data_IF_129170051401
#
_entry.id   IF_129170051401
#
_cell.length_a   1.000
_cell.length_b   1.000
_cell.length_c   1.000
_cell.angle_alpha   90.00
_cell.angle_beta   90.00
_cell.angle_gamma   90.00
#
_symmetry.space_group_name_H-M   'P 1'
#
loop_
_entity.id
_entity.type
_entity.pdbx_description
1 polymer ?
#
# COMPACT_ATOMS: atom_id res chain seq x y z
N UNK A 1 -12.57 19.95 3.92
CA UNK A 1 -12.19 18.79 4.86
C UNK A 1 -12.66 16.88 4.97
N UNK A 2 -14.03 17.21 4.29
CA UNK A 2 -13.75 15.24 3.93
C UNK A 2 -13.27 14.55 2.64
N UNK A 3 -12.51 15.62 1.85
CA UNK A 3 -11.65 14.53 0.71
C UNK A 3 -10.63 14.29 1.45
N UNK A 4 -9.60 14.37 2.73
CA UNK A 4 -8.66 13.87 3.10
C UNK A 4 -9.16 12.16 3.77
N UNK A 5 -9.83 12.50 4.48
CA UNK A 5 -10.70 10.65 5.08
C UNK A 5 -10.64 10.12 4.21
N UNK A 6 -11.80 10.37 2.63
CA UNK A 6 -12.29 9.78 1.69
C UNK A 6 -10.89 9.62 0.77
N UNK A 7 -9.78 9.92 0.56
CA UNK A 7 -8.47 9.77 -0.28
C UNK A 7 -7.53 8.52 0.68
N UNK A 8 -7.94 9.34 2.14
CA UNK A 8 -6.91 7.95 2.92
C UNK A 8 -7.60 6.73 3.49
N UNK A 9 -8.95 6.86 3.27
CA UNK A 9 -9.73 5.39 3.39
C UNK A 9 -9.12 4.33 1.41
N UNK A 10 -9.01 5.21 0.91
CA UNK A 10 -9.25 4.81 -0.90
C UNK A 10 -8.02 4.55 -0.87
N UNK A 11 -6.70 5.15 -0.59
CA UNK A 11 -5.21 4.96 -0.65
C UNK A 11 -4.71 4.03 -0.05
N UNK A 12 -5.51 3.63 1.82
CA UNK A 12 -5.62 2.08 2.12
C UNK A 12 -5.50 1.24 2.01
N UNK A 13 -7.11 1.45 1.38
CA UNK A 13 -7.27 0.02 0.46
C UNK A 13 -6.49 -0.61 -0.85
N UNK A 14 -6.38 -0.06 -1.73
CA UNK A 14 -5.62 0.04 -2.43
C UNK A 14 -4.38 -1.00 -1.84
N UNK A 15 -3.47 -0.23 -0.82
CA UNK A 15 -2.26 -0.91 -0.60
C UNK A 15 -2.40 -2.10 -0.25
N UNK A 16 -3.39 -2.10 0.95
CA UNK A 16 -4.15 -3.69 1.54
C UNK A 16 -4.38 -4.76 0.74
N UNK A 17 -5.13 -4.15 -0.52
CA UNK A 17 -5.56 -5.20 -1.37
C UNK A 17 -4.53 -5.77 -2.28
N UNK A 18 -3.68 -4.85 -2.39
CA UNK A 18 -2.29 -5.67 -3.42
C UNK A 18 -1.68 -5.72 -2.90
N UNK A 19 -0.79 -5.66 -1.01
CA UNK A 19 -0.62 -6.50 -0.43
C UNK A 19 -1.22 -7.97 0.12
N UNK A 20 -2.26 -8.29 -0.29
CA UNK A 20 -3.09 -9.48 -0.21
C UNK A 20 -3.15 -10.20 -0.81
N UNK A 21 -3.17 -9.50 -2.25
CA UNK A 21 -3.02 -10.03 -3.45
C UNK A 21 -1.91 -10.76 -3.57
N UNK A 22 -0.31 -9.72 -3.38
CA UNK A 22 0.92 -10.49 -2.99
C UNK A 22 1.13 -12.03 -2.41
N UNK A 23 0.20 -12.10 -0.84
CA UNK A 23 0.09 -13.64 -0.43
C UNK A 23 -0.74 -14.40 -1.96
N UNK A 24 -1.68 -14.34 -1.89
CA UNK A 24 -2.90 -14.98 -2.47
C UNK A 24 -1.81 -15.89 -4.24
N UNK A 25 -1.49 -14.65 -4.92
CA UNK A 25 -0.47 -15.09 -6.52
C UNK A 25 0.34 -15.99 -5.77
N UNK A 26 1.36 -15.83 -4.81
CA UNK A 26 2.97 -16.57 -4.07
C UNK A 26 1.95 -17.68 -3.66
N UNK A 27 0.91 -18.03 -2.96
CA UNK A 27 0.60 -19.17 -2.50
C UNK A 27 0.02 -20.30 -3.51
N UNK A 28 -0.70 -19.30 -4.53
CA UNK A 28 -1.38 -20.35 -5.31
C UNK A 28 -0.34 -20.95 -6.38
N UNK A 29 0.59 -20.00 -6.67
CA UNK A 29 2.02 -19.71 -7.46
C UNK A 29 2.91 -21.31 -6.84
N UNK A 30 3.34 -21.82 -5.67
CA UNK A 30 3.00 -22.73 -4.90
C UNK A 30 2.34 -23.68 -4.96
N UNK A 31 0.96 -23.75 -5.41
CA UNK A 31 0.22 -24.86 -5.13
C UNK A 31 -0.73 -25.34 -3.99
N UNK A 32 -0.33 -24.48 -3.45
CA UNK A 32 -1.03 -24.01 -2.04
C UNK A 32 -2.82 -23.93 -2.20
N UNK A 33 -3.41 -24.07 -1.33
CA UNK A 33 -4.78 -24.07 -1.72
C UNK A 33 -5.78 -22.88 -1.02
N UNK A 34 -5.74 -21.91 -1.41
CA UNK A 34 -6.42 -20.75 -0.49
C UNK A 34 -7.92 -20.99 -0.75
N UNK A 35 -8.52 -21.06 0.21
CA UNK A 35 -9.85 -20.65 0.78
C UNK A 35 -11.14 -19.71 0.24
N UNK A 36 -10.20 -18.37 1.09
CA UNK A 36 -10.43 -17.08 0.94
C UNK A 36 -9.67 -15.99 0.49
N UNK A 37 -10.20 -15.19 -0.56
CA UNK A 37 -9.09 -14.25 -0.57
C UNK A 37 -10.11 -13.25 -0.11
N UNK A 38 -10.54 -12.32 0.74
CA UNK A 38 -11.28 -11.17 1.29
C UNK A 38 -11.00 -9.82 1.00
N UNK A 39 -11.16 -8.97 0.57
CA UNK A 39 -11.21 -7.73 0.27
C UNK A 39 -12.02 -6.86 1.21
N UNK A 40 -11.88 -6.23 2.47
CA UNK A 40 -12.10 -5.65 3.85
C UNK A 40 -12.96 -7.00 4.41
N UNK A 41 -13.40 -6.52 5.94
CA UNK A 41 -13.95 -7.47 6.86
C UNK A 41 -15.63 -7.50 7.23
N UNK A 42 -16.24 -8.06 7.36
CA UNK A 42 -17.18 -8.54 7.86
C UNK A 42 -17.89 -8.85 7.13
N UNK A 43 -19.32 -8.44 7.08
CA UNK A 43 -20.57 -9.16 6.09
C UNK A 43 -20.16 -9.00 4.15
N UNK A 44 -19.86 -10.36 3.74
CA UNK A 44 -19.96 -10.32 2.60
C UNK A 44 -20.65 -9.60 1.70
N UNK A 45 -20.16 -8.78 0.86
CA UNK A 45 -21.68 -8.01 -0.11
C UNK A 45 -21.42 -8.71 -1.44
N UNK A 46 -20.09 -8.70 -1.90
CA UNK A 46 -20.30 -9.21 -3.30
C UNK A 46 -19.04 -10.18 -3.65
N UNK A 47 -18.70 -11.18 -4.59
CA UNK A 47 -17.73 -11.45 -4.40
C UNK A 47 -17.64 -13.23 -5.56
N UNK A 48 -16.68 -13.42 -6.20
CA UNK A 48 -16.84 -15.12 -7.03
C UNK A 48 -15.71 -15.86 -6.75
N UNK A 49 -15.92 -17.11 -6.76
CA UNK A 49 -15.44 -17.93 -7.17
C UNK A 49 -14.25 -18.41 -7.83
N UNK A 50 -12.75 -17.91 -7.85
CA UNK A 50 -11.85 -18.35 -8.46
C UNK A 50 -10.91 -19.45 -8.05
N UNK A 51 -11.38 -20.84 -8.27
CA UNK A 51 -11.40 -21.90 -8.67
C UNK A 51 -11.68 -22.76 -7.23
N UNK A 52 -10.59 -22.73 -6.19
CA UNK A 52 -10.89 -23.06 -4.87
C UNK A 52 -11.46 -22.20 -4.03
N UNK A 53 -10.97 -20.63 -3.96
CA UNK A 53 -10.20 -19.30 -3.62
C UNK A 53 -12.05 -18.57 -3.81
N UNK A 54 -12.96 -18.47 -2.86
CA UNK A 54 -13.60 -17.53 -2.23
C UNK A 54 -13.02 -15.91 -2.43
N UNK A 55 -12.83 -15.43 -3.59
CA UNK A 55 -12.83 -14.04 -4.09
C UNK A 55 -14.27 -12.97 -3.62
N UNK A 56 -13.93 -12.20 -2.22
CA UNK A 56 -15.07 -11.72 -2.05
C UNK A 56 -14.66 -9.70 -1.36
N UNK A 57 -15.27 -9.33 -1.35
CA UNK A 57 -15.65 -8.00 -0.98
C UNK A 57 -16.85 -7.61 0.37
N UNK A 58 -16.30 -7.31 1.16
CA UNK A 58 -16.96 -7.22 2.52
C UNK A 58 -17.18 -5.87 2.95
N UNK A 59 -18.24 -6.09 3.65
CA UNK A 59 -18.79 -4.30 4.19
C UNK A 59 -17.81 -3.39 4.79
N UNK A 60 -16.74 -4.12 5.40
CA UNK A 60 -15.90 -2.89 6.20
C UNK A 60 -14.54 -3.11 5.03
N UNK A 61 -14.35 -1.45 4.57
CA UNK A 61 -13.29 -1.75 3.50
C UNK A 61 -11.87 -1.63 4.54
N UNK A 62 -11.75 -1.52 5.47
CA UNK A 62 -10.56 -1.53 6.62
C UNK A 62 -9.71 -2.84 6.72
N UNK A 63 -9.19 -3.10 5.52
CA UNK A 63 -8.14 -4.38 5.59
C UNK A 63 -8.84 -5.59 4.69
N UNK A 64 -8.27 -6.43 4.70
CA UNK A 64 -8.25 -7.97 3.72
C UNK A 64 -7.64 -8.72 4.49
N UNK A 65 -7.87 -10.44 4.06
CA UNK A 65 -7.26 -11.43 4.48
C UNK A 65 -7.20 -12.66 3.29
N UNK A 66 -5.95 -13.29 3.83
CA UNK A 66 -5.67 -14.55 2.46
C UNK A 66 -5.93 -15.18 3.98
N UNK A 67 -6.75 -16.53 3.35
CA UNK A 67 -7.28 -17.67 4.33
C UNK A 67 -6.70 -19.08 3.27
N UNK A 68 -5.45 -19.60 4.25
CA UNK A 68 -4.96 -20.43 3.54
C UNK A 68 -5.29 -21.95 4.37
N UNK A 69 -5.66 -23.16 3.32
CA UNK A 69 -5.40 -24.56 3.99
C UNK A 69 -4.32 -24.64 4.65
N UNK A 70 -4.95 -25.74 6.05
CA UNK A 70 -3.67 -25.77 6.62
C UNK A 70 -2.86 -24.80 7.70
N UNK A 71 -3.34 -23.55 7.61
CA UNK A 71 -2.77 -22.10 8.24
C UNK A 71 -3.24 -22.61 9.42
N UNK A 72 -2.29 -22.06 10.67
CA UNK A 72 -3.19 -21.87 12.11
C UNK A 72 -4.11 -20.97 11.94
N UNK A 73 -5.42 -20.86 12.77
CA UNK A 73 -6.40 -20.08 12.91
C UNK A 73 -5.79 -18.54 13.58
N UNK A 74 -5.52 -17.47 13.18
CA UNK A 74 -5.60 -16.42 13.51
C UNK A 74 -6.81 -15.29 13.59
N UNK A 75 -7.99 -16.33 14.29
CA UNK A 75 -9.37 -15.16 14.39
C UNK A 75 -10.65 -15.37 13.07
N UNK A 76 -10.68 -15.98 12.18
CA UNK A 76 -11.88 -15.62 11.85
C UNK A 76 -12.51 -17.35 11.79
N UNK A 77 -13.13 -17.81 12.61
CA UNK A 77 -14.28 -18.83 12.18
C UNK A 77 -14.38 -19.86 11.10
N UNK A 78 -13.93 -20.19 10.39
CA UNK A 78 -14.10 -20.99 8.52
C UNK A 78 -12.91 -21.73 9.27
N UNK A 79 -13.42 -23.21 9.28
CA UNK A 79 -12.30 -24.26 9.19
C UNK A 79 -11.34 -24.59 8.08
N UNK A 80 -10.03 -24.10 8.56
CA UNK A 80 -8.70 -24.33 8.03
C UNK A 80 -7.90 -25.80 7.96
N UNK A 81 -8.91 -26.83 8.48
CA UNK A 81 -8.56 -28.22 8.86
C UNK A 81 -8.07 -28.43 7.25
N UNK A 82 -6.65 -28.97 6.92
CA UNK A 82 -6.27 -29.76 6.37
C UNK A 82 -7.14 -30.98 4.89
N UNK A 83 -7.34 -30.63 4.17
CA UNK A 83 -8.37 -31.93 2.95
C UNK A 83 -7.09 -33.03 2.65
N UNK A 84 -5.86 -33.17 3.20
CA UNK A 84 -4.63 -34.31 2.89
C UNK A 84 -4.42 -34.93 1.91
N UNK A 85 -4.49 -33.90 0.77
CA UNK A 85 -4.89 -33.49 -1.06
C UNK A 85 -2.78 -33.33 -0.50
N UNK A 86 -2.41 -32.65 0.11
CA UNK A 86 -0.62 -32.41 0.26
C UNK A 86 -1.19 -30.68 -0.16
N UNK A 87 -1.73 -30.26 -0.99
CA UNK A 87 -1.96 -28.41 -1.20
C UNK A 87 -2.20 -27.48 0.40
N UNK A 88 -1.94 -27.90 1.77
CA UNK A 88 -1.60 -27.20 2.92
C UNK A 88 -0.62 -26.77 2.73
N UNK A 89 -0.81 -25.65 3.12
CA UNK A 89 0.01 -24.49 3.75
C UNK A 89 1.16 -25.46 4.97
N UNK A 90 0.45 -25.87 5.72
CA UNK A 90 1.14 -26.80 6.52
C UNK A 90 2.18 -27.53 6.56
N UNK A 91 2.11 -28.16 5.72
CA UNK A 91 2.69 -29.32 4.99
C UNK A 91 4.31 -28.92 3.71
N UNK A 92 3.70 -27.29 3.90
CA UNK A 92 5.26 -26.71 2.38
C UNK A 92 6.38 -26.82 3.79
N UNK A 93 7.71 -26.50 2.34
CA UNK A 93 8.88 -26.06 3.19
C UNK A 93 8.46 -24.60 3.60
N UNK A 94 9.42 -24.57 4.74
CA UNK A 94 9.42 -23.24 5.16
C UNK A 94 9.81 -22.20 4.49
N UNK A 95 10.94 -22.54 3.35
CA UNK A 95 11.12 -21.22 2.85
C UNK A 95 9.86 -20.85 2.08
N UNK A 96 9.45 -21.71 1.46
CA UNK A 96 7.78 -21.87 0.30
C UNK A 96 7.10 -20.66 1.35
N UNK A 97 6.50 -21.06 2.96
CA UNK A 97 5.85 -20.20 3.77
C UNK A 97 6.48 -18.73 4.19
N UNK A 98 7.51 -18.60 3.92
CA UNK A 98 8.27 -17.28 4.00
C UNK A 98 7.81 -16.71 2.91
N UNK A 99 8.43 -16.73 1.75
CA UNK A 99 8.28 -16.25 0.42
C UNK A 99 7.00 -15.72 0.76
N UNK A 100 5.78 -16.40 1.09
CA UNK A 100 4.11 -16.46 1.18
C UNK A 100 3.98 -15.22 1.66
N UNK A 101 4.85 -15.02 3.23
CA UNK A 101 4.43 -13.98 3.68
C UNK A 101 5.48 -12.79 3.10
N UNK A 102 6.52 -13.03 2.85
CA UNK A 102 7.25 -12.04 2.14
C UNK A 102 6.35 -11.53 1.21
N UNK A 103 5.84 -11.95 0.45
CA UNK A 103 4.80 -12.03 -0.84
C UNK A 103 4.21 -9.66 -0.50
N UNK A 104 3.65 -10.30 0.60
CA UNK A 104 2.55 -8.68 0.93
C UNK A 104 3.57 -7.55 0.80
N UNK A 105 4.33 -7.49 1.59
CA UNK A 105 5.49 -6.05 1.92
C UNK A 105 6.34 -6.23 0.44
N UNK A 106 6.41 -7.12 -0.40
CA UNK A 106 7.09 -6.86 -1.53
C UNK A 106 6.53 -6.31 -2.52
N UNK A 107 5.16 -6.81 -2.96
CA UNK A 107 4.24 -6.43 -3.68
C UNK A 107 3.96 -4.46 -3.13
N UNK A 108 3.93 -4.56 -1.80
CA UNK A 108 3.43 -3.01 -1.52
C UNK A 108 4.60 -2.42 -2.31
N UNK A 109 6.21 -2.56 -2.10
CA UNK A 109 7.21 -2.32 -2.39
C UNK A 109 7.49 -1.73 -3.68
N UNK A 110 6.51 -2.76 -4.60
CA UNK A 110 6.78 -2.99 -6.36
C UNK A 110 5.42 -1.76 -6.73
N UNK A 111 4.37 -1.54 -6.26
CA UNK A 111 3.51 -0.83 -6.35
C UNK A 111 3.67 0.32 -5.86
N UNK A 112 4.80 1.04 -4.86
CA UNK A 112 5.65 2.43 -4.72
C UNK A 112 5.91 2.41 -6.01
N UNK A 113 7.28 1.82 -6.14
CA UNK A 113 8.06 1.90 -7.07
C UNK A 113 7.23 2.03 -8.68
N UNK A 114 5.95 1.70 -8.62
CA UNK A 114 5.22 1.50 -10.27
C UNK A 114 4.69 2.53 -10.00
N UNK A 115 4.07 3.37 -8.76
CA UNK A 115 3.05 4.56 -8.69
C UNK A 115 4.56 5.69 -8.90
N UNK A 116 5.54 5.78 -8.43
CA UNK A 116 6.42 6.66 -8.58
C UNK A 116 6.50 6.74 -9.83
N UNK A 117 7.39 5.90 -10.76
CA UNK A 117 8.21 5.64 -11.68
C UNK A 117 6.89 6.36 -12.92
N UNK A 118 5.75 5.79 -12.38
CA UNK A 118 4.95 6.39 -13.67
C UNK A 118 4.56 7.78 -13.16
N UNK A 119 4.33 8.17 -11.77
CA UNK A 119 3.84 9.72 -11.57
C UNK A 119 5.16 10.50 -12.08
N UNK A 120 6.18 10.31 -12.05
CA UNK A 120 7.36 10.70 -12.10
C UNK A 120 7.60 10.90 -14.27
N UNK A 121 7.57 10.04 -14.81
CA UNK A 121 6.77 9.93 -16.22
C UNK A 121 5.97 10.46 -16.80
N UNK A 122 5.38 10.56 -16.11
CA UNK A 122 3.46 11.79 -16.44
C UNK A 122 4.23 13.08 -16.69
N UNK A 123 5.40 13.39 -15.79
CA UNK A 123 5.52 14.63 -16.19
C UNK A 123 5.07 15.54 -15.62
N UNK A 124 4.42 15.71 -14.30
CA UNK A 124 3.64 17.01 -13.79
C UNK A 124 4.55 18.42 -13.63
N UNK A 125 4.08 19.07 -14.52
CA UNK A 125 4.48 20.63 -14.63
C UNK A 125 4.33 21.36 -12.70
N UNK A 126 5.08 20.66 -11.63
CA UNK A 126 5.34 21.08 -10.50
C UNK A 126 5.34 22.91 -10.86
N UNK A 127 3.68 23.23 -11.07
CA UNK A 127 3.69 25.00 -10.73
C UNK A 127 5.39 25.80 -10.47
N UNK A 128 6.14 26.31 -10.54
CA UNK A 128 7.07 27.10 -9.99
C UNK A 128 6.72 27.85 -8.91
N UNK A 129 5.30 28.20 -9.02
CA UNK A 129 4.50 28.71 -8.00
C UNK A 129 4.43 28.05 -6.79
N UNK A 130 5.23 26.53 -6.38
CA UNK A 130 5.76 25.77 -4.98
C UNK A 130 7.12 26.10 -4.66
N UNK A 131 8.01 26.65 -5.60
CA UNK A 131 9.12 27.43 -5.07
C UNK A 131 8.79 28.35 -4.26
N UNK A 132 9.05 28.17 -2.74
CA UNK A 132 8.71 29.79 -2.27
C UNK A 132 9.80 30.46 -2.29
N UNK A 133 9.41 31.62 -3.16
CA UNK A 133 9.94 32.89 -3.74
C UNK A 133 11.28 33.31 -2.57
N UNK A 134 12.35 32.63 -3.05
CA UNK A 134 13.43 33.56 -2.07
C UNK A 134 13.25 34.82 -1.60
N UNK A 135 12.00 35.23 -0.26
CA UNK A 135 11.70 36.13 -0.38
C UNK A 135 12.47 36.75 1.22
N UNK A 136 13.53 37.70 1.45
CA UNK A 136 14.10 38.18 2.29
C UNK A 136 12.76 38.15 3.28
N UNK A 137 12.86 37.57 4.54
CA UNK A 137 11.81 37.85 5.65
C UNK A 137 11.97 38.90 6.52
N UNK A 138 13.23 38.85 7.27
CA UNK A 138 13.96 39.88 8.60
C UNK A 138 15.34 40.40 8.12
N UNK A 139 15.61 41.18 7.90
CA UNK A 139 17.06 42.02 7.77
C UNK A 139 17.91 42.47 9.17
N UNK A 140 18.74 42.10 9.77
CA UNK A 140 19.29 42.03 10.84
C UNK A 140 19.66 43.42 11.05
N UNK A 141 19.81 44.83 11.87
CA UNK A 141 20.41 45.73 12.39
C UNK A 141 21.86 45.47 11.88
N UNK A 142 22.29 46.19 11.39
CA UNK A 142 24.29 46.31 11.23
C UNK A 142 24.80 45.05 10.93
N UNK A 143 23.73 44.43 9.80
CA UNK A 143 24.59 43.40 9.48
C UNK A 143 24.51 43.85 7.80
N UNK A 144 26.19 42.81 7.40
CA UNK A 144 25.49 42.83 6.12
C UNK A 144 25.36 43.07 5.18
N UNK A 145 24.18 42.20 5.10
CA UNK A 145 22.59 42.48 4.48
C UNK A 145 22.03 43.57 4.18
N UNK A 146 21.91 44.49 5.52
CA UNK A 146 21.64 45.75 5.60
C UNK A 146 22.77 46.58 5.01
N UNK A 147 24.27 46.32 5.09
CA UNK A 147 24.72 47.42 4.10
C UNK A 147 25.02 47.51 2.91
N UNK A 148 23.95 46.43 2.19
CA UNK A 148 23.98 46.00 0.69
C UNK A 148 22.70 46.39 0.59
N UNK A 149 21.92 46.86 1.29
CA UNK A 149 20.54 47.53 1.00
C UNK A 149 19.68 47.03 0.99
N UNK A 150 19.98 45.14 0.93
CA UNK A 150 18.56 44.16 1.13
C UNK A 150 17.24 44.64 2.09
N UNK A 151 16.26 44.46 1.25
CA UNK A 151 15.47 44.77 2.55
C UNK A 151 14.03 43.46 2.44
N UNK A 152 13.26 43.97 3.75
CA UNK A 152 12.60 42.49 3.69
C UNK A 152 11.53 42.80 2.90
N UNK A 153 11.03 41.72 1.39
CA UNK A 153 10.21 41.60 0.55
C UNK A 153 11.09 41.22 -0.53
N UNK A 154 12.53 41.66 -0.53
CA UNK A 154 13.07 41.19 -1.70
C UNK A 154 13.11 39.94 -2.36
N UNK A 155 13.28 39.51 -3.21
CA UNK A 155 13.25 38.49 -4.16
C UNK A 155 14.76 37.84 -4.51
N UNK A 156 15.51 36.85 -4.34
CA UNK A 156 16.65 36.93 -4.37
C UNK A 156 16.34 35.76 -5.45
N UNK A 157 17.31 36.35 -6.96
CA UNK A 157 17.33 35.91 -8.14
C UNK A 157 18.38 34.91 -8.43
N UNK A 158 19.32 35.66 -7.79
CA UNK A 158 20.58 34.44 -8.03
C UNK A 158 21.52 34.89 -6.91
N UNK A 159 22.68 33.92 -6.63
CA UNK A 159 24.15 33.78 -5.82
C UNK A 159 25.10 33.41 -6.71
#
# INVERSE_FOLDING_TARGET
MLTYPLAFVFVLGIIIFVHEFGHLITAKAFGMRVFVFSFGFGKRLLGFKWGDTDCRVSAIPLGGYVKLEGEPDDHIGEDTTGLGDGRDFAVRPRWQKFLVYLAGPTMNAVLTISVLTVFYMIGFAVEASRYDRPIVGVVDPRSPAEAAGIQPGDEILSI
#
